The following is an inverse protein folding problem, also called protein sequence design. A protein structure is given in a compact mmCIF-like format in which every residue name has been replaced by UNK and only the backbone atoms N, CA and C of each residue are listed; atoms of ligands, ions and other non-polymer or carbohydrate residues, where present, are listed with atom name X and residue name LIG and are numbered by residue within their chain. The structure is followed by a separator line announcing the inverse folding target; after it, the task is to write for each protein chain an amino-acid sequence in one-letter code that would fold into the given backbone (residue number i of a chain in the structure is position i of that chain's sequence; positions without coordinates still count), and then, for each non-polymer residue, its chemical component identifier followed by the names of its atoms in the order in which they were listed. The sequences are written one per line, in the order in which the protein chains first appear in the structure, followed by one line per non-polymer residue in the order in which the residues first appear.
data_IF_444367259249
#
_entry.id   IF_444367259249
#
_cell.length_a   1.000
_cell.length_b   1.000
_cell.length_c   1.000
_cell.angle_alpha   90.00
_cell.angle_beta   90.00
_cell.angle_gamma   90.00
#
_symmetry.space_group_name_H-M   'P 1'
#
loop_
_entity.id
_entity.type
_entity.pdbx_description
1 polymer ?
2 non-polymer ?
3 non-polymer ?
4 water ?
#
# COMPACT_ATOMS: atom_id res chain seq x y z
N UNK A 1 19.34 3.20 -10.28
CA UNK A 1 17.87 3.07 -10.55
C UNK A 1 17.49 4.09 -11.62
N UNK A 2 16.46 3.79 -12.46
CA UNK A 2 16.10 4.64 -13.58
C UNK A 2 15.29 5.88 -13.17
N UNK A 3 15.09 6.80 -14.11
CA UNK A 3 14.41 8.10 -13.89
C UNK A 3 12.91 7.86 -13.69
N UNK A 4 12.34 6.84 -14.35
CA UNK A 4 10.90 6.47 -14.27
C UNK A 4 10.75 5.01 -13.87
N UNK A 5 9.86 4.76 -12.90
CA UNK A 5 9.36 3.42 -12.51
C UNK A 5 7.83 3.48 -12.48
N UNK A 6 7.18 2.49 -13.08
CA UNK A 6 5.70 2.33 -13.04
C UNK A 6 5.39 0.82 -13.08
N UNK A 7 5.12 0.22 -11.92
CA UNK A 7 4.88 -1.24 -11.78
C UNK A 7 3.60 -1.65 -12.51
N UNK A 8 2.71 -0.71 -12.85
CA UNK A 8 1.53 -1.00 -13.70
C UNK A 8 2.00 -1.42 -15.10
N UNK A 9 3.10 -0.85 -15.59
CA UNK A 9 3.66 -1.13 -16.94
C UNK A 9 4.18 -2.56 -17.01
N UNK A 10 4.55 -3.17 -15.87
CA UNK A 10 5.09 -4.56 -15.80
C UNK A 10 4.01 -5.53 -15.31
N UNK A 11 2.73 -5.10 -15.34
CA UNK A 11 1.57 -5.93 -14.98
C UNK A 11 1.64 -6.46 -13.56
N UNK A 12 2.15 -5.67 -12.61
CA UNK A 12 2.36 -6.08 -11.20
C UNK A 12 1.37 -5.37 -10.27
N UNK A 13 0.38 -4.66 -10.83
CA UNK A 13 -0.62 -3.87 -10.05
C UNK A 13 -2.03 -4.25 -10.50
N UNK A 14 -2.87 -4.63 -9.54
CA UNK A 14 -4.29 -5.03 -9.76
C UNK A 14 -5.15 -3.77 -9.82
N UNK A 15 -6.42 -3.87 -10.25
CA UNK A 15 -7.31 -2.71 -10.26
C UNK A 15 -7.44 -1.99 -8.92
N UNK A 16 -7.76 -0.69 -8.98
CA UNK A 16 -7.95 0.19 -7.80
C UNK A 16 -9.17 -0.27 -7.01
N UNK A 17 -9.03 -0.35 -5.69
CA UNK A 17 -10.11 -0.77 -4.76
C UNK A 17 -10.67 0.45 -4.03
N UNK A 18 -11.81 0.26 -3.38
CA UNK A 18 -12.45 1.27 -2.51
C UNK A 18 -12.68 0.62 -1.15
N UNK A 19 -11.96 1.10 -0.13
CA UNK A 19 -12.02 0.57 1.26
C UNK A 19 -13.35 0.97 1.92
N UNK A 20 -14.04 1.98 1.39
CA UNK A 20 -15.28 2.52 1.99
C UNK A 20 -15.00 3.24 3.29
N UNK A 21 -15.99 3.34 4.18
CA UNK A 21 -15.90 4.13 5.44
C UNK A 21 -14.98 3.46 6.46
N UNK A 22 -14.73 2.15 6.29
CA UNK A 22 -13.87 1.32 7.17
C UNK A 22 -12.41 1.80 7.12
N UNK A 23 -11.78 1.96 8.30
CA UNK A 23 -10.36 2.37 8.42
C UNK A 23 -9.42 1.19 8.17
N UNK A 24 -9.48 0.60 6.98
CA UNK A 24 -8.77 -0.64 6.58
C UNK A 24 -7.62 -0.33 5.61
N UNK A 25 -7.26 0.94 5.44
CA UNK A 25 -6.20 1.39 4.51
C UNK A 25 -4.93 0.53 4.68
N UNK A 26 -4.55 0.27 5.93
CA UNK A 26 -3.36 -0.54 6.30
C UNK A 26 -3.38 -1.91 5.61
N UNK A 27 -4.56 -2.56 5.54
CA UNK A 27 -4.74 -3.88 4.89
C UNK A 27 -4.64 -3.74 3.37
N UNK A 28 -5.28 -2.72 2.80
CA UNK A 28 -5.23 -2.43 1.34
C UNK A 28 -3.78 -2.20 0.94
N UNK A 29 -3.07 -1.36 1.69
CA UNK A 29 -1.64 -1.01 1.45
C UNK A 29 -0.80 -2.29 1.41
N UNK A 30 -0.90 -3.13 2.44
CA UNK A 30 -0.18 -4.41 2.55
C UNK A 30 -0.48 -5.28 1.31
N UNK A 31 -1.75 -5.43 0.95
CA UNK A 31 -2.16 -6.34 -0.17
C UNK A 31 -1.53 -5.86 -1.47
N UNK A 32 -1.46 -4.55 -1.73
CA UNK A 32 -0.84 -4.04 -2.98
C UNK A 32 0.60 -4.58 -3.05
N UNK A 33 1.34 -4.55 -1.94
CA UNK A 33 2.77 -4.95 -1.92
C UNK A 33 2.88 -6.47 -2.13
N UNK A 34 1.91 -7.25 -1.64
CA UNK A 34 1.87 -8.73 -1.79
C UNK A 34 1.58 -9.06 -3.26
N UNK A 35 0.54 -8.45 -3.84
CA UNK A 35 0.18 -8.63 -5.27
C UNK A 35 1.41 -8.32 -6.14
N UNK A 36 2.14 -7.26 -5.81
CA UNK A 36 3.37 -6.84 -6.51
C UNK A 36 4.46 -7.90 -6.46
N UNK A 37 4.86 -8.31 -5.26
CA UNK A 37 6.05 -9.20 -5.06
C UNK A 37 5.74 -10.58 -5.64
N UNK A 38 4.49 -11.06 -5.54
CA UNK A 38 4.10 -12.38 -6.10
C UNK A 38 4.24 -12.32 -7.63
N UNK A 39 3.79 -11.25 -8.27
CA UNK A 39 3.96 -11.06 -9.74
C UNK A 39 5.45 -11.05 -10.09
N UNK A 40 6.26 -10.29 -9.36
CA UNK A 40 7.71 -10.11 -9.63
C UNK A 40 8.43 -11.46 -9.51
N UNK A 41 8.04 -12.28 -8.52
CA UNK A 41 8.72 -13.56 -8.18
C UNK A 41 8.18 -14.71 -9.04
N UNK A 42 6.86 -14.81 -9.22
CA UNK A 42 6.17 -15.98 -9.83
C UNK A 42 5.74 -15.68 -11.28
N UNK A 43 5.61 -14.41 -11.67
CA UNK A 43 5.14 -13.99 -13.00
C UNK A 43 3.62 -13.97 -13.11
N UNK A 44 2.91 -14.26 -12.02
CA UNK A 44 1.42 -14.30 -11.96
C UNK A 44 0.90 -13.12 -11.13
N UNK A 45 0.00 -12.32 -11.72
CA UNK A 45 -0.73 -11.26 -10.99
C UNK A 45 -2.05 -11.82 -10.45
N UNK A 46 -2.19 -11.86 -9.13
CA UNK A 46 -3.43 -12.31 -8.43
C UNK A 46 -3.88 -11.20 -7.47
N UNK A 47 -5.16 -11.20 -7.10
CA UNK A 47 -5.71 -10.35 -6.01
C UNK A 47 -5.74 -11.17 -4.73
N UNK A 48 -5.32 -10.57 -3.62
CA UNK A 48 -5.30 -11.19 -2.27
C UNK A 48 -6.22 -10.41 -1.34
N UNK A 49 -6.54 -11.01 -0.19
CA UNK A 49 -7.67 -10.62 0.69
C UNK A 49 -7.26 -9.54 1.69
N UNK A 50 -7.73 -8.29 1.48
CA UNK A 50 -7.69 -7.22 2.51
C UNK A 50 -8.54 -7.63 3.72
N UNK A 51 -9.71 -8.24 3.48
CA UNK A 51 -10.67 -8.66 4.53
C UNK A 51 -9.98 -9.59 5.53
N UNK A 52 -9.19 -10.53 5.03
CA UNK A 52 -8.46 -11.52 5.86
C UNK A 52 -7.55 -10.79 6.85
N UNK A 53 -6.82 -9.78 6.38
CA UNK A 53 -5.91 -8.98 7.26
C UNK A 53 -6.74 -8.20 8.27
N UNK A 54 -7.83 -7.56 7.80
CA UNK A 54 -8.80 -6.80 8.64
C UNK A 54 -9.28 -7.67 9.80
N UNK A 55 -9.65 -8.93 9.50
CA UNK A 55 -10.26 -9.89 10.46
C UNK A 55 -9.19 -10.50 11.37
N UNK A 56 -8.00 -10.81 10.84
CA UNK A 56 -7.05 -11.80 11.44
C UNK A 56 -5.84 -11.14 12.09
N UNK A 57 -5.52 -9.88 11.75
CA UNK A 57 -4.36 -9.15 12.35
C UNK A 57 -4.76 -8.63 13.73
N UNK A 58 -4.39 -9.36 14.79
CA UNK A 58 -4.77 -9.09 16.19
C UNK A 58 -4.04 -7.84 16.73
N UNK A 59 -2.93 -7.44 16.11
CA UNK A 59 -2.18 -6.20 16.45
C UNK A 59 -2.95 -4.95 16.00
N UNK A 60 -3.63 -5.03 14.84
CA UNK A 60 -4.40 -3.91 14.25
C UNK A 60 -5.80 -3.83 14.89
N UNK A 61 -6.53 -2.76 14.62
CA UNK A 61 -7.83 -2.42 15.28
C UNK A 61 -8.97 -2.44 14.25
N UNK A 62 -8.91 -3.39 13.30
CA UNK A 62 -9.97 -3.60 12.28
C UNK A 62 -10.24 -2.33 11.50
N UNK A 63 -11.49 -1.85 11.51
CA UNK A 63 -11.94 -0.62 10.80
C UNK A 63 -11.55 0.64 11.58
N UNK A 64 -10.92 0.50 12.76
CA UNK A 64 -10.44 1.63 13.59
C UNK A 64 -8.93 1.84 13.37
N UNK A 65 -8.39 1.33 12.25
CA UNK A 65 -6.99 1.55 11.86
C UNK A 65 -6.10 0.38 12.22
N UNK A 66 -4.84 0.42 11.80
CA UNK A 66 -3.91 -0.72 11.92
C UNK A 66 -2.54 -0.42 11.37
N UNK A 67 -1.73 -1.47 11.22
CA UNK A 67 -0.27 -1.40 10.96
C UNK A 67 0.08 -2.22 9.72
N UNK A 68 0.47 -1.60 8.59
CA UNK A 68 0.90 -2.35 7.41
C UNK A 68 1.97 -3.41 7.74
N UNK A 69 2.92 -3.09 8.62
CA UNK A 69 4.04 -4.02 8.95
C UNK A 69 3.51 -5.26 9.67
N UNK A 70 2.51 -5.12 10.53
CA UNK A 70 1.88 -6.25 11.28
C UNK A 70 1.11 -7.13 10.30
N UNK A 71 0.35 -6.51 9.38
CA UNK A 71 -0.35 -7.21 8.28
C UNK A 71 0.66 -8.01 7.46
N UNK A 72 1.81 -7.41 7.10
CA UNK A 72 2.85 -8.06 6.28
C UNK A 72 3.53 -9.17 7.09
N UNK A 73 3.70 -8.98 8.40
CA UNK A 73 4.27 -10.00 9.32
C UNK A 73 3.37 -11.24 9.28
N UNK A 74 2.04 -11.03 9.33
CA UNK A 74 1.02 -12.11 9.36
C UNK A 74 1.10 -12.94 8.08
N UNK A 75 1.33 -12.31 6.93
CA UNK A 75 1.44 -13.00 5.61
C UNK A 75 2.76 -13.78 5.54
N UNK A 76 3.80 -13.31 6.22
CA UNK A 76 5.11 -13.99 6.31
C UNK A 76 5.02 -15.19 7.26
N UNK A 77 4.32 -15.04 8.39
CA UNK A 77 4.22 -16.05 9.47
C UNK A 77 3.22 -17.15 9.07
N UNK A 78 2.12 -16.79 8.43
CA UNK A 78 1.04 -17.73 8.02
C UNK A 78 0.90 -17.73 6.50
N UNK A 79 0.31 -16.66 5.93
CA UNK A 79 0.04 -16.54 4.49
C UNK A 79 -1.23 -15.74 4.26
N UNK A 80 -1.75 -15.77 3.02
CA UNK A 80 -2.97 -14.99 2.63
C UNK A 80 -3.75 -15.76 1.56
N UNK A 81 -5.06 -15.62 1.58
CA UNK A 81 -6.01 -16.23 0.61
C UNK A 81 -6.24 -15.26 -0.56
N UNK A 82 -6.68 -15.80 -1.70
CA UNK A 82 -7.16 -15.01 -2.86
C UNK A 82 -8.31 -14.13 -2.39
N UNK A 83 -8.43 -12.93 -2.97
CA UNK A 83 -9.52 -11.98 -2.68
C UNK A 83 -10.86 -12.64 -3.03
N UNK A 84 -10.90 -13.41 -4.12
CA UNK A 84 -12.11 -14.10 -4.64
C UNK A 84 -12.68 -15.01 -3.55
N UNK A 85 -11.83 -15.71 -2.80
CA UNK A 85 -12.20 -16.74 -1.78
C UNK A 85 -12.54 -16.05 -0.45
N UNK A 86 -11.98 -14.87 -0.20
CA UNK A 86 -12.14 -14.11 1.08
C UNK A 86 -12.38 -12.66 0.72
N UNK A 87 -13.57 -12.34 0.15
CA UNK A 87 -13.83 -11.01 -0.39
C UNK A 87 -14.04 -9.91 0.66
N UNK A 88 -13.89 -8.66 0.24
CA UNK A 88 -13.94 -7.46 1.11
C UNK A 88 -15.39 -7.11 1.43
N UNK A 89 -15.70 -6.91 2.71
CA UNK A 89 -17.05 -6.62 3.24
C UNK A 89 -17.13 -5.21 3.85
N UNK A 90 -15.99 -4.55 4.10
CA UNK A 90 -15.96 -3.18 4.64
C UNK A 90 -16.37 -3.13 6.11
N UNK A 91 -16.32 -4.27 6.80
CA UNK A 91 -16.63 -4.40 8.25
C UNK A 91 -15.75 -5.51 8.81
N UNK A 92 -15.19 -5.33 10.01
CA UNK A 92 -14.39 -6.38 10.68
C UNK A 92 -15.33 -7.49 11.13
N UNK A 93 -14.96 -8.74 10.86
CA UNK A 93 -15.71 -9.95 11.31
C UNK A 93 -14.69 -10.94 11.88
N UNK A 94 -15.14 -12.15 12.19
CA UNK A 94 -14.29 -13.25 12.74
C UNK A 94 -13.24 -13.60 11.68
N UNK A 95 -12.05 -13.99 12.14
CA UNK A 95 -10.97 -14.52 11.27
C UNK A 95 -11.41 -15.88 10.73
N UNK A 96 -11.59 -15.98 9.41
CA UNK A 96 -12.21 -17.15 8.73
C UNK A 96 -11.17 -17.82 7.81
N UNK A 97 -9.87 -17.65 8.11
CA UNK A 97 -8.75 -18.24 7.34
C UNK A 97 -8.86 -19.76 7.32
N UNK A 98 -9.10 -20.37 8.48
CA UNK A 98 -9.19 -21.85 8.66
C UNK A 98 -10.32 -22.40 7.78
N UNK A 99 -11.46 -21.70 7.71
CA UNK A 99 -12.69 -22.18 7.02
C UNK A 99 -12.51 -22.11 5.50
N UNK A 100 -11.53 -21.35 5.00
CA UNK A 100 -11.35 -21.06 3.55
C UNK A 100 -10.17 -21.85 2.97
N UNK A 101 -9.81 -22.98 3.59
CA UNK A 101 -8.80 -23.92 3.04
C UNK A 101 -7.38 -23.38 3.16
N UNK A 102 -6.39 -23.98 2.45
CA UNK A 102 -5.00 -23.54 2.57
C UNK A 102 -4.78 -22.15 1.95
N UNK A 103 -3.80 -21.40 2.47
CA UNK A 103 -3.40 -20.06 1.99
C UNK A 103 -2.98 -20.16 0.52
N UNK A 104 -3.22 -19.09 -0.26
CA UNK A 104 -2.93 -19.00 -1.70
C UNK A 104 -1.48 -18.56 -1.93
N UNK A 105 -0.95 -17.68 -1.07
CA UNK A 105 0.42 -17.16 -1.15
C UNK A 105 0.99 -16.96 0.25
N UNK A 106 2.32 -16.98 0.36
CA UNK A 106 3.06 -16.74 1.61
C UNK A 106 4.36 -16.00 1.26
N UNK A 107 4.82 -15.13 2.16
CA UNK A 107 6.09 -14.37 2.02
C UNK A 107 7.08 -14.88 3.09
N UNK A 108 8.33 -14.41 3.02
CA UNK A 108 9.46 -14.90 3.84
C UNK A 108 9.84 -13.87 4.91
N UNK A 109 9.27 -12.66 4.87
CA UNK A 109 9.43 -11.66 5.94
C UNK A 109 8.97 -10.27 5.53
N UNK A 110 9.27 -9.27 6.37
CA UNK A 110 8.94 -7.84 6.15
C UNK A 110 10.17 -6.99 6.51
N UNK A 111 10.48 -5.99 5.70
CA UNK A 111 11.61 -5.05 5.90
C UNK A 111 11.07 -3.61 5.93
N UNK A 112 11.67 -2.76 6.78
CA UNK A 112 11.39 -1.30 6.80
C UNK A 112 12.41 -0.59 5.93
N UNK A 113 11.96 0.37 5.12
CA UNK A 113 12.82 1.36 4.42
C UNK A 113 13.39 2.29 5.50
N UNK A 114 14.67 2.64 5.44
CA UNK A 114 15.23 3.70 6.31
C UNK A 114 14.29 4.89 6.23
N UNK A 115 13.65 5.33 7.33
CA UNK A 115 12.66 6.41 7.27
C UNK A 115 13.31 7.79 7.03
N UNK A 116 12.51 8.75 6.57
CA UNK A 116 12.91 10.17 6.38
C UNK A 116 14.07 10.24 5.39
N UNK A 117 14.05 9.40 4.36
CA UNK A 117 15.16 9.23 3.37
C UNK A 117 14.53 8.95 2.01
N UNK A 118 14.45 9.98 1.16
CA UNK A 118 13.78 9.89 -0.16
C UNK A 118 14.50 8.85 -1.03
N UNK A 119 15.83 8.89 -1.09
CA UNK A 119 16.64 7.95 -1.89
C UNK A 119 16.35 6.50 -1.51
N UNK A 120 16.27 6.21 -0.21
CA UNK A 120 16.00 4.86 0.34
C UNK A 120 14.65 4.37 -0.19
N UNK A 121 13.62 5.23 -0.15
CA UNK A 121 12.27 4.86 -0.63
C UNK A 121 12.28 4.62 -2.13
N UNK A 122 12.91 5.50 -2.92
CA UNK A 122 12.99 5.35 -4.40
C UNK A 122 13.69 4.04 -4.73
N UNK A 123 14.78 3.71 -4.03
CA UNK A 123 15.54 2.45 -4.23
C UNK A 123 14.60 1.25 -4.04
N UNK A 124 13.83 1.25 -2.97
CA UNK A 124 12.85 0.18 -2.64
C UNK A 124 11.78 0.11 -3.73
N UNK A 125 11.23 1.25 -4.16
CA UNK A 125 10.17 1.31 -5.21
C UNK A 125 10.73 0.76 -6.54
N UNK A 126 11.99 1.03 -6.86
CA UNK A 126 12.65 0.51 -8.08
C UNK A 126 12.60 -1.03 -8.07
N UNK A 127 12.56 -1.64 -6.89
CA UNK A 127 12.63 -3.11 -6.70
C UNK A 127 11.23 -3.72 -6.65
N UNK A 128 10.24 -3.00 -6.09
CA UNK A 128 8.88 -3.55 -5.87
C UNK A 128 7.96 -2.47 -5.32
N UNK A 129 6.62 -2.65 -5.42
CA UNK A 129 5.69 -1.78 -4.70
C UNK A 129 5.94 -1.79 -3.18
N UNK A 130 5.82 -0.61 -2.56
CA UNK A 130 6.16 -0.38 -1.13
C UNK A 130 4.94 0.20 -0.41
N UNK A 131 4.67 -0.28 0.80
CA UNK A 131 3.64 0.29 1.70
C UNK A 131 4.19 1.58 2.30
N UNK A 132 3.48 2.70 2.12
CA UNK A 132 3.87 4.03 2.66
C UNK A 132 2.66 4.62 3.38
N UNK A 133 2.91 5.60 4.26
CA UNK A 133 1.85 6.33 5.00
C UNK A 133 1.97 7.81 4.66
N UNK A 134 0.88 8.55 4.79
CA UNK A 134 0.83 10.02 4.57
C UNK A 134 -0.36 10.59 5.33
N UNK A 135 -0.41 11.92 5.40
CA UNK A 135 -1.57 12.67 5.96
C UNK A 135 -2.60 12.86 4.85
N UNK A 136 -3.75 12.19 4.97
CA UNK A 136 -4.87 12.24 4.00
C UNK A 136 -6.06 13.04 4.56
N UNK A 137 -6.01 13.48 5.82
CA UNK A 137 -7.14 14.16 6.52
C UNK A 137 -7.44 15.52 5.87
N UNK A 138 -6.42 16.19 5.33
CA UNK A 138 -6.54 17.52 4.70
C UNK A 138 -7.48 17.52 3.51
N UNK A 139 -8.25 18.59 3.34
CA UNK A 139 -9.24 18.75 2.24
C UNK A 139 -8.54 18.71 0.87
N UNK A 140 -7.33 19.29 0.78
CA UNK A 140 -6.55 19.33 -0.48
C UNK A 140 -6.31 17.90 -0.98
N UNK A 141 -5.86 17.02 -0.10
CA UNK A 141 -5.63 15.58 -0.44
C UNK A 141 -6.98 14.92 -0.76
N UNK A 142 -8.02 15.18 0.04
CA UNK A 142 -9.36 14.57 -0.14
C UNK A 142 -9.95 14.96 -1.52
N UNK A 143 -9.76 16.21 -1.95
CA UNK A 143 -10.40 16.74 -3.19
C UNK A 143 -9.45 16.64 -4.39
N UNK A 144 -8.27 16.01 -4.22
CA UNK A 144 -7.27 15.86 -5.30
C UNK A 144 -7.91 15.24 -6.54
N UNK A 145 -7.75 15.88 -7.69
CA UNK A 145 -8.37 15.48 -8.99
C UNK A 145 -7.29 15.15 -10.04
N UNK A 146 -6.02 15.49 -9.79
CA UNK A 146 -4.92 15.18 -10.73
C UNK A 146 -3.80 16.20 -10.70
N UNK A 147 -2.72 15.89 -11.41
CA UNK A 147 -1.48 16.68 -11.44
C UNK A 147 -0.51 16.23 -10.36
N UNK A 148 0.65 16.87 -10.26
CA UNK A 148 1.65 16.56 -9.20
C UNK A 148 1.20 17.30 -7.93
N UNK A 149 0.85 16.53 -6.90
CA UNK A 149 0.28 17.05 -5.63
C UNK A 149 1.42 17.55 -4.72
N UNK A 150 1.33 18.81 -4.29
CA UNK A 150 2.36 19.48 -3.43
C UNK A 150 1.76 19.76 -2.05
N UNK A 151 0.50 19.41 -1.82
CA UNK A 151 -0.28 19.83 -0.64
C UNK A 151 -1.20 21.00 -1.00
N UNK A 152 -1.53 21.91 -0.04
CA UNK A 152 -1.02 21.83 1.33
C UNK A 152 -1.36 20.56 2.11
N UNK A 153 -0.48 20.20 3.04
CA UNK A 153 -0.67 19.10 4.01
C UNK A 153 0.40 19.19 5.09
N UNK A 154 0.09 18.70 6.30
CA UNK A 154 1.04 18.50 7.40
C UNK A 154 1.68 17.12 7.33
N UNK A 155 2.41 16.74 8.38
CA UNK A 155 3.18 15.48 8.46
C UNK A 155 2.52 14.52 9.45
N UNK A 156 1.27 14.79 9.84
CA UNK A 156 0.50 13.97 10.81
C UNK A 156 -0.12 12.78 10.07
N UNK A 157 0.67 11.75 9.80
CA UNK A 157 0.29 10.61 8.92
C UNK A 157 -0.89 9.87 9.55
N UNK A 158 -1.87 9.47 8.73
CA UNK A 158 -3.17 8.92 9.19
C UNK A 158 -3.73 7.91 8.17
N UNK A 159 -2.97 7.55 7.13
CA UNK A 159 -3.50 6.82 5.96
C UNK A 159 -2.38 6.04 5.28
N UNK A 160 -2.57 4.74 5.08
CA UNK A 160 -1.62 3.82 4.43
C UNK A 160 -2.02 3.67 2.96
N UNK A 161 -1.03 3.80 2.07
CA UNK A 161 -1.24 3.66 0.60
C UNK A 161 -0.05 2.85 0.06
N UNK A 162 0.06 2.69 -1.25
CA UNK A 162 1.16 1.91 -1.87
C UNK A 162 1.87 2.75 -2.92
N UNK A 163 3.20 2.86 -2.80
CA UNK A 163 4.06 3.49 -3.83
C UNK A 163 4.36 2.43 -4.89
N UNK A 164 3.91 2.64 -6.13
CA UNK A 164 4.03 1.66 -7.26
C UNK A 164 4.91 2.27 -8.36
N UNK A 165 5.52 3.42 -8.11
CA UNK A 165 6.39 4.05 -9.11
C UNK A 165 6.90 5.40 -8.69
N UNK A 166 7.63 6.06 -9.57
CA UNK A 166 8.14 7.43 -9.37
C UNK A 166 8.58 8.01 -10.71
N UNK A 167 8.73 9.33 -10.74
CA UNK A 167 9.38 10.07 -11.82
C UNK A 167 10.33 11.11 -11.26
N UNK A 168 10.92 11.95 -12.13
CA UNK A 168 11.85 13.00 -11.69
C UNK A 168 11.37 13.90 -10.55
N UNK A 169 10.06 14.19 -10.49
CA UNK A 169 9.46 15.21 -9.58
C UNK A 169 8.40 14.61 -8.65
N UNK A 170 8.08 13.31 -8.75
CA UNK A 170 6.94 12.72 -8.01
C UNK A 170 7.20 11.26 -7.62
N UNK A 171 6.41 10.80 -6.65
CA UNK A 171 6.22 9.36 -6.32
C UNK A 171 4.78 9.01 -6.71
N UNK A 172 4.62 7.89 -7.41
CA UNK A 172 3.32 7.40 -7.93
C UNK A 172 2.68 6.48 -6.88
N UNK A 173 1.47 6.83 -6.45
CA UNK A 173 0.78 6.18 -5.29
C UNK A 173 -0.55 5.58 -5.77
N UNK A 174 -0.78 4.31 -5.43
CA UNK A 174 -2.10 3.64 -5.55
C UNK A 174 -2.87 3.86 -4.25
N UNK A 175 -3.99 4.59 -4.33
CA UNK A 175 -4.91 4.85 -3.18
C UNK A 175 -6.03 3.81 -3.24
N UNK A 176 -6.79 3.70 -2.15
CA UNK A 176 -7.90 2.72 -1.94
C UNK A 176 -9.23 3.47 -1.78
N UNK A 177 -9.42 4.54 -2.56
CA UNK A 177 -10.62 5.41 -2.51
C UNK A 177 -11.41 5.32 -3.82
N UNK A 178 -11.23 4.23 -4.58
CA UNK A 178 -11.94 3.97 -5.84
C UNK A 178 -11.34 4.75 -7.01
N UNK A 179 -11.88 4.53 -8.22
CA UNK A 179 -11.29 5.04 -9.48
C UNK A 179 -11.73 6.49 -9.76
N UNK A 180 -12.73 7.00 -9.03
CA UNK A 180 -13.22 8.38 -9.18
C UNK A 180 -12.29 9.40 -8.55
N UNK A 181 -11.47 8.97 -7.59
CA UNK A 181 -10.55 9.86 -6.84
C UNK A 181 -9.25 10.03 -7.63
N UNK A 182 -8.71 11.25 -7.66
CA UNK A 182 -7.39 11.56 -8.24
C UNK A 182 -7.29 11.13 -9.69
N UNK A 183 -6.16 10.52 -10.07
CA UNK A 183 -5.87 10.09 -11.46
C UNK A 183 -6.28 8.62 -11.60
N UNK A 184 -7.58 8.38 -11.79
CA UNK A 184 -8.15 7.01 -11.91
C UNK A 184 -7.76 6.21 -10.67
N UNK A 185 -7.70 6.87 -9.50
CA UNK A 185 -7.48 6.24 -8.18
C UNK A 185 -6.05 6.39 -7.71
N UNK A 186 -5.18 7.01 -8.51
CA UNK A 186 -3.75 7.23 -8.22
C UNK A 186 -3.50 8.70 -7.87
N UNK A 187 -2.39 8.95 -7.19
CA UNK A 187 -1.86 10.33 -6.96
C UNK A 187 -0.36 10.31 -7.25
N UNK A 188 0.11 11.34 -7.94
CA UNK A 188 1.55 11.65 -8.07
C UNK A 188 1.85 12.73 -7.03
N UNK A 189 2.63 12.37 -6.01
CA UNK A 189 3.00 13.29 -4.90
C UNK A 189 4.40 13.84 -5.18
N UNK A 190 4.54 15.17 -5.11
CA UNK A 190 5.83 15.89 -5.32
C UNK A 190 6.91 15.24 -4.46
N UNK A 191 8.10 15.03 -5.05
CA UNK A 191 9.32 14.61 -4.31
C UNK A 191 10.41 15.66 -4.55
N UNK A 192 11.52 15.57 -3.81
CA UNK A 192 12.73 16.37 -4.01
C UNK A 192 12.61 17.76 -3.41
N UNK A 193 11.75 17.95 -2.40
CA UNK A 193 11.54 19.26 -1.72
C UNK A 193 12.63 19.48 -0.67
N UNK A 194 13.34 18.42 -0.26
CA UNK A 194 14.43 18.47 0.74
C UNK A 194 13.90 18.34 2.16
N UNK A 195 12.57 18.37 2.33
CA UNK A 195 11.89 18.15 3.62
C UNK A 195 11.95 16.66 3.94
N UNK A 196 12.64 16.29 5.02
CA UNK A 196 12.98 14.89 5.40
C UNK A 196 11.73 14.07 5.71
N UNK A 197 10.62 14.73 6.09
CA UNK A 197 9.31 14.07 6.36
C UNK A 197 8.71 13.52 5.06
N UNK A 198 9.05 14.16 3.94
CA UNK A 198 8.36 13.99 2.66
C UNK A 198 7.08 14.82 2.63
N UNK A 199 6.56 15.10 1.44
CA UNK A 199 5.28 15.83 1.26
C UNK A 199 4.19 14.99 1.92
N UNK A 200 3.41 15.61 2.81
CA UNK A 200 2.33 14.98 3.61
C UNK A 200 2.89 13.85 4.50
N UNK A 201 4.19 13.91 4.86
CA UNK A 201 4.83 12.93 5.75
C UNK A 201 5.08 11.58 5.07
N UNK A 202 5.22 11.58 3.75
CA UNK A 202 5.28 10.36 2.89
C UNK A 202 6.43 9.43 3.29
N UNK A 203 7.47 9.92 3.99
CA UNK A 203 8.69 9.11 4.30
C UNK A 203 8.69 8.64 5.76
N UNK A 204 7.56 8.76 6.46
CA UNK A 204 7.45 8.49 7.92
C UNK A 204 7.63 6.99 8.22
N UNK A 205 7.01 6.10 7.45
CA UNK A 205 6.88 4.67 7.83
C UNK A 205 6.56 3.80 6.60
N UNK A 206 7.59 3.18 6.03
CA UNK A 206 7.50 2.45 4.73
C UNK A 206 8.03 1.02 4.91
N UNK A 207 7.23 0.04 4.46
CA UNK A 207 7.55 -1.41 4.59
C UNK A 207 7.30 -2.11 3.25
N UNK A 208 8.07 -3.17 2.99
CA UNK A 208 7.88 -4.05 1.81
C UNK A 208 8.04 -5.51 2.25
N UNK A 209 7.28 -6.44 1.63
CA UNK A 209 7.44 -7.86 1.91
C UNK A 209 8.71 -8.42 1.25
N UNK A 210 9.30 -9.44 1.88
CA UNK A 210 10.47 -10.20 1.38
C UNK A 210 9.99 -11.58 0.94
N UNK A 211 10.38 -12.03 -0.25
CA UNK A 211 10.09 -13.39 -0.78
C UNK A 211 11.26 -13.85 -1.66
N UNK A 212 11.76 -15.07 -1.43
CA UNK A 212 12.93 -15.66 -2.15
C UNK A 212 12.43 -16.50 -3.33
X LIG B 1 -17.23 -3.67 -2.06
X LIG B 1 -16.81 -3.84 -0.66
X LIG B 1 -18.05 -4.09 0.19
X LIG B 1 -19.03 -3.00 0.07
X LIG B 1 -19.31 -2.64 -1.35
X LIG B 1 -18.03 -2.43 -2.15
X LIG B 1 -20.26 -3.44 0.75
X LIG B 1 -21.29 -2.32 0.87
X LIG B 1 -22.32 -2.53 -0.11
X LIG B 1 -16.11 -3.77 -3.01
X LIG B 1 -15.23 -2.53 -3.13
X LIG B 1 -13.77 -2.88 -3.87
X LIG B 1 -13.40 -1.76 -4.76
X LIG B 1 -13.88 -4.10 -4.70
X LIG B 1 -12.76 -3.07 -2.81
X LIG C 1 -6.47 6.30 11.27
X LIG C 1 -8.48 5.29 12.85
X LIG C 1 -7.44 5.97 13.44
X LIG C 1 4.45 2.03 12.96
X LIG C 1 -2.57 3.83 11.44
X LIG C 1 -7.54 5.39 9.18
X LIG C 1 -0.14 4.11 14.01
X LIG C 1 2.14 4.21 14.03
X LIG C 1 -8.51 5.10 11.48
X LIG C 1 4.25 3.02 13.65
X LIG C 1 5.05 4.04 13.72
X LIG C 1 3.01 3.15 14.52
X LIG C 1 3.39 3.39 15.99
X LIG C 1 3.30 2.14 16.83
X LIG C 1 4.09 1.03 16.54
X LIG C 1 3.97 -0.13 17.28
X LIG C 1 3.06 -0.21 18.33
X LIG C 1 2.93 -1.36 19.05
X LIG C 1 2.27 0.90 18.63
X LIG C 1 2.40 2.06 17.88
X LIG C 1 1.02 3.94 13.32
X LIG C 1 1.04 3.55 12.16
X LIG C 1 -1.41 3.56 13.56
X LIG C 1 -2.39 3.35 14.73
X LIG C 1 -2.97 4.64 15.14
X LIG C 1 -4.19 4.80 15.66
X LIG C 1 -4.53 6.01 15.95
X LIG C 1 -4.98 3.73 15.83
X LIG C 1 -4.56 2.36 15.50
X LIG C 1 -3.53 2.39 14.38
X LIG C 1 -2.05 4.45 12.50
X LIG C 1 -2.10 5.67 12.66
X LIG C 1 -3.06 4.53 10.27
X LIG C 1 -2.01 4.62 9.16
X LIG C 1 -0.78 5.43 9.58
X LIG C 1 -1.59 3.24 8.67
X LIG C 1 -4.35 3.89 9.76
X LIG C 1 -4.59 2.71 9.99
X LIG C 1 -5.18 4.68 9.07
X LIG C 1 -6.53 4.32 8.69
X LIG C 1 -6.58 4.14 7.18
X LIG C 1 -7.82 3.62 6.73
X LIG C 1 -7.50 5.60 10.66
X LIG C 1 -6.43 6.49 12.65
#
# INVERSE_FOLDING_TARGET
IPEYVDWRQKGAVTPVKNQGSCGSCWAFSAVVTIEGIIKIRTGNLNEYSEQELLDCDRRSYGCNGGYPWSALQLVAQYGIHYRNTYPYEGVQRYCRSREKGPYAAKTDGVRQVQPYNEGALLYSIANQPVSVVLEAAGKDFQLYRGGIFVGPCGNKVDHAVAAVGYGPNYILIKNSWGTGWGENGYIRIKRGTGNSYGVCGLYTSSFYPVKN
EPE N1 C2 C3 N4 C5 C6 C7 C8 O8 C9 C10 S O1S O2S O3S
N1W C8 C5 C6 O6 N1 C2 N2 N3 C4 C22 O5 C14 C15 C16 C21 C20 C19 O4 C18 C17 C13 O3 C12 C23 N6 C26 N5 N4 C25 C24 C11 O2 C10 C27 C29 C28 C9 O1 N C1 C O C3 C7
#
